data_IF_060724520092
#
_entry.id   IF_060724520092
#
_cell.length_a   1.000
_cell.length_b   1.000
_cell.length_c   1.000
_cell.angle_alpha   90.00
_cell.angle_beta   90.00
_cell.angle_gamma   90.00
#
_symmetry.space_group_name_H-M   'P 1'
#
loop_
_entity.id
_entity.type
_entity.pdbx_description
1 polymer ?
#
# COMPACT_ATOMS: atom_id res chain seq x y z
N UNK A 1 -22.06 6.07 4.61
CA UNK A 1 -20.97 5.03 5.29
C UNK A 1 -21.11 3.72 3.84
N UNK A 2 -20.43 3.81 3.19
CA UNK A 2 -20.09 2.30 2.18
C UNK A 2 -19.84 1.39 2.34
N UNK A 3 -20.27 0.08 2.16
CA UNK A 3 -19.79 -0.94 2.18
C UNK A 3 -18.69 -1.48 0.78
N UNK A 4 -17.62 -2.13 1.14
CA UNK A 4 -17.27 -2.75 0.12
C UNK A 4 -17.85 -3.77 -0.15
N UNK A 5 -18.71 -3.68 -1.11
CA UNK A 5 -19.60 -5.26 -1.98
C UNK A 5 -18.41 -6.02 -2.83
N UNK A 6 -18.94 -7.31 -2.23
CA UNK A 6 -18.28 -8.33 -3.58
C UNK A 6 -16.55 -8.69 -2.99
N UNK A 7 -16.42 -7.92 -2.02
CA UNK A 7 -14.64 -7.88 -1.56
C UNK A 7 -14.64 -8.43 -0.27
N UNK A 8 -13.40 -9.75 0.38
CA UNK A 8 -13.23 -9.77 1.47
C UNK A 8 -11.59 -9.27 1.47
N UNK A 9 -11.78 -8.56 2.68
CA UNK A 9 -10.77 -7.69 3.15
C UNK A 9 -10.15 -8.44 4.19
N UNK A 10 -8.82 -8.62 4.34
CA UNK A 10 -8.04 -9.50 4.96
C UNK A 10 -7.15 -8.55 5.98
N UNK A 11 -6.82 -7.09 5.55
CA UNK A 11 -5.79 -6.59 6.38
C UNK A 11 -6.35 -4.80 5.87
N UNK A 12 -6.19 -4.18 6.77
CA UNK A 12 -7.05 -2.55 6.90
C UNK A 12 -5.96 -1.71 7.89
N UNK A 13 -5.22 -1.02 7.08
CA UNK A 13 -4.50 0.55 7.68
C UNK A 13 -4.93 2.14 7.15
N UNK A 14 -5.14 2.29 8.42
CA UNK A 14 -5.25 4.18 8.10
C UNK A 14 -4.53 5.07 8.81
N UNK A 15 -4.56 6.03 8.11
CA UNK A 15 -3.91 7.23 8.96
C UNK A 15 -4.80 8.70 8.86
N UNK A 16 -3.92 9.70 8.93
CA UNK A 16 -4.95 11.28 9.07
C UNK A 16 -5.98 11.53 7.82
N UNK A 17 -5.60 10.92 6.97
CA UNK A 17 -6.45 10.79 5.55
C UNK A 17 -6.44 9.80 4.62
N UNK A 18 -5.87 8.63 5.18
CA UNK A 18 -5.77 7.54 3.65
C UNK A 18 -6.22 6.40 5.05
N UNK A 19 -7.35 5.65 4.13
CA UNK A 19 -7.53 3.97 4.44
C UNK A 19 -6.77 3.22 2.90
N UNK A 20 -6.15 2.02 3.65
CA UNK A 20 -5.68 0.89 2.80
C UNK A 20 -6.74 -0.35 2.67
N UNK A 21 -6.77 -0.81 2.35
CA UNK A 21 -7.25 -2.08 2.42
C UNK A 21 -6.49 -3.34 1.30
N UNK A 22 -6.72 -4.71 2.13
CA UNK A 22 -5.29 -5.59 1.34
C UNK A 22 -6.57 -6.73 1.20
N UNK A 23 -7.24 -7.00 0.30
CA UNK A 23 -8.62 -8.08 0.49
C UNK A 23 -7.74 -9.45 0.16
N UNK A 24 -8.29 -10.66 0.00
CA UNK A 24 -8.33 -12.10 0.08
C UNK A 24 -7.39 -12.22 -1.49
N UNK A 25 -6.92 -11.76 -2.74
CA UNK A 25 -6.99 -12.09 -3.79
C UNK A 25 -5.67 -11.29 -3.85
N UNK A 26 -5.26 -10.39 -3.12
CA UNK A 26 -3.71 -9.38 -2.65
C UNK A 26 -4.26 -8.06 -3.28
N UNK A 27 -5.21 -7.92 -4.03
CA UNK A 27 -5.12 -6.23 -4.23
C UNK A 27 -4.89 -5.51 -3.40
N UNK A 28 -4.76 -4.44 -3.69
CA UNK A 28 -3.99 -3.13 -2.64
C UNK A 28 -4.85 -1.72 -2.95
N UNK A 29 -5.89 -1.79 -2.05
CA UNK A 29 -7.00 -0.61 -2.41
C UNK A 29 -6.49 0.46 -1.10
N UNK A 30 -6.85 1.61 -2.10
CA UNK A 30 -6.55 2.74 -1.18
C UNK A 30 -7.87 4.22 -1.56
N UNK A 31 -7.74 4.93 -0.79
CA UNK A 31 -8.70 5.92 -0.55
C UNK A 31 -8.39 6.78 0.62
N UNK A 32 -8.52 8.23 -0.12
CA UNK A 32 -8.70 9.39 0.61
C UNK A 32 -7.28 10.60 0.24
N UNK A 33 -6.30 10.82 0.89
CA UNK A 33 -5.70 11.58 0.52
C UNK A 33 -4.51 11.26 -0.69
N UNK A 34 -3.86 10.72 0.00
CA UNK A 34 -3.12 9.84 -0.30
C UNK A 34 -2.87 8.76 -1.69
N UNK A 35 -3.62 9.13 -2.70
CA UNK A 35 -3.95 8.56 -3.48
C UNK A 35 -3.34 8.45 -5.29
N UNK A 36 -2.35 9.23 -5.08
CA UNK A 36 -1.72 9.17 -6.26
C UNK A 36 -1.43 8.16 -7.11
N UNK A 37 -1.34 6.98 -6.52
CA UNK A 37 -0.88 6.40 -7.46
C UNK A 37 -2.39 4.58 -7.63
N UNK A 38 -3.69 5.33 -7.35
CA UNK A 38 -4.61 4.88 -7.12
C UNK A 38 -5.61 4.80 -8.93
N UNK A 39 -6.15 3.77 -9.37
CA UNK A 39 -7.37 4.19 -10.41
C UNK A 39 -7.80 5.04 -9.45
N UNK A 40 -9.00 6.32 -9.89
CA UNK A 40 -9.39 7.40 -9.36
C UNK A 40 -11.04 6.68 -9.45
N UNK A 41 -10.93 5.53 -10.23
CA UNK A 41 -12.92 5.13 -10.38
C UNK A 41 -12.53 3.99 -9.47
N UNK A 42 -11.44 2.94 -9.15
CA UNK A 42 -11.57 1.68 -8.07
C UNK A 42 -10.58 1.58 -7.09
N UNK A 43 -10.13 2.79 -6.79
CA UNK A 43 -9.20 2.91 -5.80
C UNK A 43 -7.99 1.98 -5.42
N UNK A 44 -7.58 1.18 -6.52
CA UNK A 44 -6.43 -0.05 -7.04
C UNK A 44 -5.64 0.75 -7.00
N UNK A 45 -4.45 0.32 -6.14
CA UNK A 45 -2.70 0.72 -6.65
C UNK A 45 -2.59 0.41 -8.16
N UNK A 46 -2.45 0.89 -8.56
CA UNK A 46 -1.88 0.07 -10.29
C UNK A 46 -1.03 -0.11 -10.57
N UNK A 47 0.47 -0.26 -9.64
CA UNK A 47 1.60 -0.21 -10.01
C UNK A 47 1.90 -1.77 -9.32
N UNK A 48 0.88 -2.34 -8.51
CA UNK A 48 0.91 -2.84 -7.52
C UNK A 48 -0.12 -4.16 -7.91
N UNK A 49 -0.90 -4.18 -8.99
CA UNK A 49 -2.18 -4.92 -9.63
C UNK A 49 -1.35 -6.63 -9.86
N UNK A 50 -0.48 -6.59 -10.72
CA UNK A 50 0.28 -8.02 -10.94
C UNK A 50 1.00 -8.44 -9.25
N UNK A 51 1.02 -7.67 -8.13
CA UNK A 51 1.59 -8.12 -7.09
C UNK A 51 0.66 -8.41 -5.97
N UNK A 52 0.59 -9.58 -5.58
CA UNK A 52 -0.19 -10.23 -4.24
C UNK A 52 0.72 -9.29 -2.78
N UNK A 53 -0.27 -8.48 -2.18
CA UNK A 53 -0.24 -7.79 -1.26
C UNK A 53 -0.49 -8.90 -0.05
N UNK A 54 0.36 -8.66 1.13
CA UNK A 54 -0.04 -9.50 2.46
C UNK A 54 -0.61 -8.80 3.22
N UNK A 55 -0.07 -7.91 3.67
CA UNK A 55 0.32 -6.76 4.69
C UNK A 55 -0.05 -5.02 4.03
N UNK A 56 -0.23 -4.35 4.87
CA UNK A 56 -0.22 -2.90 4.64
C UNK A 56 0.15 -2.42 5.54
N UNK A 57 0.75 -1.40 5.89
CA UNK A 57 0.81 -0.08 6.87
C UNK A 57 1.32 1.19 6.20
N UNK A 58 0.36 2.01 7.37
CA UNK A 58 0.41 3.65 6.86
C UNK A 58 0.95 4.83 7.65
N UNK A 59 2.27 5.26 7.40
CA UNK A 59 2.50 6.35 8.23
C UNK A 59 1.82 7.45 7.75
N UNK A 60 2.40 8.97 8.40
CA UNK A 60 1.74 9.98 8.14
C UNK A 60 1.68 10.41 6.97
N UNK A 61 1.88 10.39 5.78
CA UNK A 61 1.96 10.34 3.99
C UNK A 61 3.04 9.05 3.36
N UNK A 62 3.23 8.51 3.98
CA UNK A 62 3.78 6.87 3.40
C UNK A 62 2.96 5.39 3.60
N UNK A 63 3.78 4.91 2.44
CA UNK A 63 2.98 3.45 2.73
C UNK A 63 4.24 2.16 2.68
N UNK A 64 3.98 1.10 3.02
CA UNK A 64 4.69 0.13 3.56
C UNK A 64 3.67 -1.09 3.10
N UNK A 65 4.25 -1.97 1.81
CA UNK A 65 3.12 -2.90 1.31
C UNK A 65 4.49 -4.12 1.31
N UNK A 66 3.81 -5.23 1.98
CA UNK A 66 4.22 -6.83 2.04
C UNK A 66 3.66 -7.57 1.61
N UNK A 67 4.49 -8.40 0.04
CA UNK A 67 3.98 -9.30 -0.25
C UNK A 67 3.80 -10.71 -0.13
N UNK A 68 3.31 -11.33 -0.58
CA UNK A 68 2.95 -12.91 -0.34
C UNK A 68 4.70 -13.58 -1.14
N UNK A 69 5.32 -12.88 -1.40
CA UNK A 69 6.92 -13.36 -1.81
C UNK A 69 7.64 -12.92 -0.96
N UNK A 70 7.47 -12.08 0.06
CA UNK A 70 8.54 -11.79 1.21
C UNK A 70 9.32 -10.30 0.68
N UNK A 71 9.25 -9.86 -0.76
CA UNK A 71 9.35 -8.57 -0.81
C UNK A 71 8.48 -6.91 -0.11
N UNK A 72 9.31 -6.28 -0.11
CA UNK A 72 8.31 -5.09 0.25
C UNK A 72 8.60 -3.80 -0.60
N UNK A 73 7.19 -2.99 -0.46
CA UNK A 73 7.19 -1.99 -1.54
C UNK A 73 7.10 -0.54 -0.36
N UNK A 74 7.52 0.55 -0.47
CA UNK A 74 7.54 1.95 -0.26
C UNK A 74 6.79 2.74 -1.18
N UNK A 75 6.17 3.55 -1.07
CA UNK A 75 5.80 5.10 -1.69
C UNK A 75 5.25 5.73 -0.93
N UNK A 76 4.69 7.14 -1.30
CA UNK A 76 4.80 8.69 -0.48
C UNK A 76 5.63 9.44 -0.85
N UNK A 77 5.55 10.25 0.23
CA UNK A 77 6.32 11.08 1.00
C UNK A 77 7.75 10.16 0.82
N UNK A 78 8.95 10.43 0.85
CA UNK A 78 10.20 10.23 1.15
C UNK A 78 11.11 11.60 1.65
N UNK A 79 10.56 12.68 2.36
CA UNK A 79 11.46 14.01 2.73
C UNK A 79 12.38 13.93 3.82
N UNK A 80 12.14 12.15 4.60
CA UNK A 80 12.87 11.83 5.96
C UNK A 80 13.75 10.23 5.31
N UNK A 81 13.71 10.08 4.30
CA UNK A 81 13.95 9.07 3.54
C UNK A 81 13.08 7.13 4.52
N UNK A 82 12.09 8.01 4.57
CA UNK A 82 10.99 7.17 5.22
C UNK A 82 10.58 5.28 3.95
N UNK A 83 10.59 5.95 2.74
CA UNK A 83 10.83 5.15 1.43
C UNK A 83 11.46 4.33 1.38
N UNK A 84 12.85 4.43 2.20
CA UNK A 84 13.43 3.51 2.01
C UNK A 84 15.20 3.32 0.33
N UNK A 85 14.05 4.78 -0.41
CA UNK A 85 14.63 4.66 -1.81
C UNK A 85 16.29 5.11 -2.15
N UNK A 86 17.29 5.17 -0.72
CA UNK A 86 18.02 5.99 -0.65
C UNK A 86 19.16 4.67 0.74
N UNK A 87 18.56 4.18 0.86
CA UNK A 87 19.12 2.90 1.04
C UNK A 87 19.09 1.63 0.43
N UNK A 88 20.25 1.25 0.15
CA UNK A 88 20.85 0.25 -0.85
C UNK A 88 21.46 -0.57 0.35
N UNK A 89 19.83 -1.92 0.76
CA UNK A 89 20.05 -2.72 0.93
C UNK A 89 21.30 -4.21 0.48
N UNK A 90 21.48 -3.66 -0.53
CA UNK A 90 22.70 -4.22 -0.66
C UNK A 90 24.42 -4.62 0.28
N UNK A 91 23.70 -5.11 1.87
CA UNK A 91 24.74 -5.14 2.21
C UNK A 91 25.44 -6.28 1.69
N UNK A 92 26.81 -6.18 2.16
CA UNK A 92 27.66 -6.70 1.53
C UNK A 92 27.96 -8.07 1.71
N UNK A 93 28.19 -9.10 0.62
CA UNK A 93 28.38 -10.38 0.58
C UNK A 93 29.98 -10.48 2.08
#
# INVERSE_FOLDING_TARGET
MNKLESQIITHAACNYGTTALVNREGELFMFGKDTSFCDPNTGIVTDLRDVSALQVALGKAHTAVLTSKGHVYTFGINNKGQCGREFNFSLKE
#
